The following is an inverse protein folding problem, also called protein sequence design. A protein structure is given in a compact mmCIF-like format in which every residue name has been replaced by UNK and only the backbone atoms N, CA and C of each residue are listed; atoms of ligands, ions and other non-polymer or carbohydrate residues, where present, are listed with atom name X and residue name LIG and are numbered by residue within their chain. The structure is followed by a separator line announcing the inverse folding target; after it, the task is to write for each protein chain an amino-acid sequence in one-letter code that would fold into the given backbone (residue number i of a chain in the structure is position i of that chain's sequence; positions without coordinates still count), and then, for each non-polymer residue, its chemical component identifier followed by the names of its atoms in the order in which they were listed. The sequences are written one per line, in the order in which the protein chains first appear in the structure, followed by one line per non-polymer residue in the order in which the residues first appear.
data_IF_048791749110
#
_entry.id   IF_048791749110
#
_cell.length_a   1.000
_cell.length_b   1.000
_cell.length_c   1.000
_cell.angle_alpha   90.00
_cell.angle_beta   90.00
_cell.angle_gamma   90.00
#
_symmetry.space_group_name_H-M   'P 1'
#
loop_
_entity.id
_entity.type
_entity.pdbx_description
1 polymer ?
#
# COMPACT_ATOMS: atom_id res chain seq x y z
N UNK A 1 -6.45 -16.95 4.70
CA UNK A 1 -7.87 -16.20 4.29
C UNK A 1 -8.02 -16.54 2.60
N UNK A 2 -9.15 -16.67 2.30
CA UNK A 2 -9.68 -17.11 1.22
C UNK A 2 -11.15 -15.82 0.95
N UNK A 3 -11.14 -14.93 -0.19
CA UNK A 3 -11.97 -14.27 -0.82
C UNK A 3 -12.23 -14.16 -1.96
N UNK A 4 -13.36 -14.44 -2.44
CA UNK A 4 -13.81 -13.91 -3.87
C UNK A 4 -12.81 -12.75 -3.97
N UNK A 5 -11.99 -13.18 -5.50
CA UNK A 5 -11.55 -11.92 -6.17
C UNK A 5 -12.52 -11.21 -7.35
N UNK A 6 -13.38 -11.19 -7.39
CA UNK A 6 -14.51 -10.81 -8.22
C UNK A 6 -14.73 -9.19 -7.25
N UNK A 7 -14.86 -8.26 -8.83
CA UNK A 7 -14.85 -6.65 -8.53
C UNK A 7 -16.60 -6.71 -7.88
N UNK A 8 -17.05 -6.17 -6.58
CA UNK A 8 -17.73 -5.70 -6.52
C UNK A 8 -18.58 -4.45 -6.89
N UNK A 9 -19.80 -4.60 -6.98
CA UNK A 9 -21.04 -2.70 -7.57
C UNK A 9 -20.56 -1.68 -6.67
N UNK A 10 -20.54 -2.10 -5.62
CA UNK A 10 -20.17 -1.33 -3.86
C UNK A 10 -19.09 -1.91 -3.70
N UNK A 11 -17.97 -1.07 -3.56
CA UNK A 11 -16.82 -1.84 -2.23
C UNK A 11 -17.07 -1.44 -1.00
N UNK A 12 -16.76 -2.40 -0.30
CA UNK A 12 -17.30 -2.32 1.18
C UNK A 12 -16.41 -1.31 2.25
N UNK A 13 -15.34 -0.59 1.52
CA UNK A 13 -14.39 0.63 2.04
C UNK A 13 -14.14 1.54 0.65
N UNK A 14 -14.41 2.73 1.33
CA UNK A 14 -13.74 3.91 0.33
C UNK A 14 -12.35 3.86 0.48
N UNK A 15 -11.60 3.84 -0.79
CA UNK A 15 -10.07 4.37 -0.73
C UNK A 15 -9.83 6.22 -0.79
N UNK A 16 -9.41 6.34 0.44
CA UNK A 16 -9.29 8.04 0.01
C UNK A 16 -7.84 8.39 -0.65
N UNK A 17 -8.07 9.47 -1.17
CA UNK A 17 -6.88 10.23 -2.61
C UNK A 17 -5.99 10.95 -1.77
N UNK A 18 -5.03 11.61 -2.40
CA UNK A 18 -4.16 12.22 -2.49
C UNK A 18 -4.93 13.71 -1.91
N UNK A 19 -4.20 13.92 -1.21
CA UNK A 19 -4.93 15.38 -0.07
C UNK A 19 -5.59 15.46 1.27
N UNK A 20 -6.17 13.67 1.16
CA UNK A 20 -6.63 13.46 2.29
C UNK A 20 -5.61 13.62 3.71
N UNK A 21 -5.70 13.98 4.46
CA UNK A 21 -4.73 13.94 6.26
C UNK A 21 -4.51 12.57 6.70
N UNK A 22 -5.47 11.74 6.64
CA UNK A 22 -5.57 9.92 6.67
C UNK A 22 -4.66 9.51 6.07
N UNK A 23 -4.16 10.05 4.89
CA UNK A 23 -2.93 9.33 4.32
C UNK A 23 -1.61 9.15 4.54
N UNK A 24 -1.56 10.56 5.78
CA UNK A 24 -0.02 10.77 6.52
C UNK A 24 0.25 10.50 8.21
N UNK A 25 -0.80 9.95 8.62
CA UNK A 25 -0.95 9.31 9.86
C UNK A 25 -0.18 8.27 10.41
N UNK A 26 0.40 7.91 10.66
CA UNK A 26 1.17 6.67 11.10
C UNK A 26 0.39 5.95 11.80
N UNK A 27 0.26 4.28 11.07
CA UNK A 27 -0.81 3.53 12.06
C UNK A 27 -0.07 2.87 13.23
N UNK A 28 -0.68 2.66 14.21
CA UNK A 28 -1.07 1.91 15.26
C UNK A 28 -0.80 0.51 15.43
N UNK A 29 0.48 -0.13 15.75
CA UNK A 29 0.74 -1.54 16.47
C UNK A 29 -1.19 -2.40 16.61
N UNK A 30 -1.20 -3.69 16.36
CA UNK A 30 -2.25 -4.39 16.57
C UNK A 30 -1.74 -4.70 17.93
N UNK A 31 -2.37 -5.01 18.54
CA UNK A 31 -2.38 -6.01 20.06
C UNK A 31 -2.55 -7.41 19.79
N UNK A 32 -3.89 -7.67 19.42
CA UNK A 32 -4.47 -8.96 19.03
C UNK A 32 -5.31 -9.02 18.08
N UNK A 33 -5.13 -9.97 17.21
CA UNK A 33 -5.50 -10.44 16.16
C UNK A 33 -7.19 -10.93 16.46
N UNK A 34 -8.58 -10.09 16.34
CA UNK A 34 -9.59 -10.67 16.58
C UNK A 34 -10.17 -10.76 15.01
N UNK A 35 -11.97 -11.10 15.52
CA UNK A 35 -12.17 -11.03 14.15
C UNK A 35 -12.80 -9.68 13.66
N UNK A 36 -12.66 -8.66 14.25
CA UNK A 36 -12.82 -7.56 14.02
C UNK A 36 -11.82 -7.31 12.78
N UNK A 37 -10.29 -7.65 13.51
CA UNK A 37 -9.11 -7.40 12.29
C UNK A 37 -9.34 -8.18 11.29
N UNK A 38 -10.01 -9.60 11.04
CA UNK A 38 -9.87 -10.58 10.19
C UNK A 38 -10.99 -9.79 9.34
N UNK A 39 -12.12 -9.34 9.45
CA UNK A 39 -13.34 -8.70 9.34
C UNK A 39 -12.56 -7.23 8.07
N UNK A 40 -11.88 -6.87 9.23
CA UNK A 40 -11.05 -5.50 8.27
C UNK A 40 -10.15 -5.98 6.85
N UNK A 41 -9.59 -7.06 6.98
CA UNK A 41 -8.50 -7.62 6.36
C UNK A 41 -9.91 -8.00 5.42
N UNK A 42 -10.59 -8.96 5.16
CA UNK A 42 -11.30 -9.23 4.06
C UNK A 42 -12.18 -7.82 3.57
N UNK A 43 -12.13 -7.25 4.05
CA UNK A 43 -13.36 -5.86 3.75
C UNK A 43 -12.20 -5.01 2.56
N UNK A 44 -11.57 -4.92 3.21
CA UNK A 44 -10.09 -4.41 2.64
C UNK A 44 -9.20 -5.17 0.97
N UNK A 45 -9.70 -6.67 1.33
CA UNK A 45 -9.57 -7.61 -0.21
C UNK A 45 -10.45 -7.00 -0.95
N UNK A 46 -11.52 -7.33 -0.66
CA UNK A 46 -12.90 -6.93 -1.59
C UNK A 46 -12.72 -5.47 -2.18
N UNK A 47 -12.42 -4.77 -1.58
CA UNK A 47 -12.05 -3.29 -1.78
C UNK A 47 -10.83 -2.98 -2.57
N UNK A 48 -9.75 -4.00 -2.68
CA UNK A 48 -8.98 -3.84 -3.32
C UNK A 48 -9.19 -4.64 -4.58
N UNK A 49 -9.80 -5.36 -4.71
CA UNK A 49 -10.30 -6.58 -5.76
C UNK A 49 -11.10 -5.50 -6.74
N UNK A 50 -12.01 -4.73 -6.25
CA UNK A 50 -13.17 -3.67 -6.78
C UNK A 50 -12.31 -2.46 -7.60
N UNK A 51 -11.16 -2.27 -6.92
CA UNK A 51 -10.19 -1.05 -7.57
C UNK A 51 -9.11 -1.91 -8.38
N UNK A 52 -9.20 -3.17 -8.92
CA UNK A 52 -7.97 -3.11 -9.70
C UNK A 52 -6.58 -3.07 -8.93
N UNK A 53 -6.87 -3.46 -7.58
CA UNK A 53 -5.32 -3.50 -7.36
C UNK A 53 -5.00 -4.45 -6.79
N UNK A 54 -3.12 -4.62 -6.14
CA UNK A 54 -2.48 -5.63 -5.86
C UNK A 54 -2.36 -5.65 -4.44
N UNK A 55 -2.38 -4.11 -3.84
CA UNK A 55 -1.86 -4.21 -2.49
C UNK A 55 -2.83 -3.05 -1.98
N UNK A 56 -2.88 -3.03 -0.78
CA UNK A 56 -4.01 -1.87 -0.13
C UNK A 56 -3.23 -2.17 1.77
N UNK A 57 -3.36 -0.94 2.20
CA UNK A 57 -2.93 -0.51 3.68
C UNK A 57 -4.50 -0.09 4.31
N UNK A 58 -3.87 -0.24 5.66
CA UNK A 58 -5.71 0.15 6.40
C UNK A 58 -5.83 1.62 6.31
N UNK A 59 -4.39 2.58 6.27
CA UNK A 59 -4.71 3.97 6.27
C UNK A 59 -5.27 4.20 4.87
N UNK A 60 -4.68 3.75 3.89
CA UNK A 60 -5.73 4.06 2.71
C UNK A 60 -7.20 4.00 3.01
N UNK A 61 -7.92 3.40 3.40
CA UNK A 61 -9.73 3.13 4.06
C UNK A 61 -9.83 3.38 5.32
N UNK A 62 -8.96 4.69 6.01
CA UNK A 62 -9.71 5.02 6.99
C UNK A 62 -8.96 4.60 8.26
N UNK A 63 -8.44 3.32 8.28
CA UNK A 63 -8.26 2.89 9.35
C UNK A 63 -6.38 3.15 9.75
N UNK A 64 -6.15 3.39 11.19
CA UNK A 64 -4.89 4.02 11.00
C UNK A 64 -4.20 2.48 11.86
N UNK A 65 -4.50 1.19 11.60
CA UNK A 65 -3.76 0.08 12.20
C UNK A 65 -2.80 -0.41 11.77
N UNK A 66 -1.71 -1.51 11.93
CA UNK A 66 -0.62 -2.06 11.17
C UNK A 66 -0.83 -3.38 10.23
N UNK A 67 -2.12 -3.05 9.25
CA UNK A 67 -2.47 -4.20 8.70
C UNK A 67 -2.33 -3.93 6.74
N UNK A 68 -1.85 -4.69 6.27
CA UNK A 68 -1.89 -4.67 4.97
C UNK A 68 -2.16 -6.21 4.11
N UNK A 69 -2.86 -5.85 3.08
CA UNK A 69 -3.11 -6.88 2.27
C UNK A 69 -2.30 -6.52 0.80
N UNK A 70 -1.67 -8.11 0.00
CA UNK A 70 -1.07 -7.82 -1.08
C UNK A 70 -1.80 -9.45 -1.94
N UNK A 71 -1.86 -9.50 -3.10
CA UNK A 71 -2.47 -10.57 -4.14
C UNK A 71 -1.72 -10.14 -5.51
N UNK A 72 -1.05 -10.82 -6.17
CA UNK A 72 -0.14 -10.99 -7.29
C UNK A 72 -0.57 -11.42 -7.83
N UNK A 73 -1.95 -12.81 -7.51
CA UNK A 73 -2.30 -13.55 -8.26
C UNK A 73 -4.02 -13.38 -8.80
N UNK A 74 -4.05 -12.57 -9.07
CA UNK A 74 -5.30 -11.80 -9.17
C UNK A 74 -6.76 -12.81 -10.00
N UNK A 75 -5.99 -13.71 -10.78
CA UNK A 75 -6.97 -14.74 -11.79
C UNK A 75 -7.03 -16.27 -10.98
N UNK A 76 -6.14 -16.31 -10.44
CA UNK A 76 -6.02 -17.88 -9.52
C UNK A 76 -7.33 -17.48 -8.31
N UNK A 77 -8.53 -18.05 -8.14
CA UNK A 77 -9.02 -17.96 -6.95
C UNK A 77 -8.39 -18.68 -5.89
N UNK A 78 -7.72 -19.89 -6.43
CA UNK A 78 -6.94 -20.56 -5.13
C UNK A 78 -6.22 -20.35 -5.08
N UNK A 79 -4.94 -19.20 -5.41
CA UNK A 79 -4.13 -18.73 -4.90
C UNK A 79 -4.60 -17.80 -3.54
N UNK A 80 -4.64 -18.00 -2.17
CA UNK A 80 -4.74 -17.25 -0.89
C UNK A 80 -3.82 -15.84 -1.09
N UNK A 81 -4.61 -14.73 -1.03
CA UNK A 81 -4.17 -13.79 -0.44
C UNK A 81 -2.90 -13.27 0.54
N UNK A 82 -2.04 -12.41 0.51
CA UNK A 82 -1.18 -12.17 1.43
C UNK A 82 -1.82 -11.21 2.84
N UNK A 83 -2.01 -11.36 4.37
CA UNK A 83 -2.47 -10.58 4.70
C UNK A 83 -1.23 -10.14 5.63
N UNK A 84 -0.47 -8.74 6.22
CA UNK A 84 0.33 -8.98 7.37
C UNK A 84 -0.24 -7.68 8.10
N UNK A 85 0.12 -8.67 9.79
CA UNK A 85 -0.39 -7.17 10.75
C UNK A 85 0.89 -7.45 11.71
N UNK A 86 1.04 -6.47 12.02
CA UNK A 86 1.84 -5.44 12.02
C UNK A 86 4.05 -5.67 11.75
N UNK A 87 3.83 -5.31 10.10
CA UNK A 87 5.08 -6.11 9.07
C UNK A 87 6.16 -5.12 9.79
N UNK A 88 7.03 -6.07 10.19
CA UNK A 88 8.53 -5.36 10.21
C UNK A 88 9.76 -5.71 9.37
N UNK A 89 10.48 -4.56 8.43
CA UNK A 89 11.48 -5.39 7.98
C UNK A 89 12.65 -5.20 8.69
N UNK A 90 13.27 -6.59 8.19
CA UNK A 90 14.50 -7.32 9.73
C UNK A 90 15.68 -6.89 9.05
N UNK A 91 15.84 -6.92 7.44
CA UNK A 91 16.94 -6.54 6.47
C UNK A 91 16.27 -6.46 4.98
N UNK A 92 17.73 -5.48 4.28
CA UNK A 92 16.92 -5.28 2.59
C UNK A 92 18.14 -5.52 1.68
N UNK A 93 17.85 -5.69 0.91
CA UNK A 93 19.61 -5.67 0.05
C UNK A 93 19.69 -4.65 -0.46
N UNK A 94 21.55 -4.78 -0.33
CA UNK A 94 22.16 -3.46 -1.24
C UNK A 94 21.84 -3.35 -2.57
N UNK A 95 21.06 -4.09 -3.26
CA UNK A 95 20.93 -4.25 -4.57
C UNK A 95 19.41 -3.10 -5.00
N UNK A 96 19.18 -2.45 -5.44
CA UNK A 96 18.29 -1.75 -5.47
C UNK A 96 17.89 -2.10 -7.31
N UNK A 97 16.76 -1.25 -7.92
CA UNK A 97 15.87 -1.41 -9.10
C UNK A 97 15.44 -0.03 -8.93
N UNK A 98 14.95 0.53 -10.22
CA UNK A 98 13.96 1.72 -10.52
C UNK A 98 12.82 0.91 -11.43
N UNK A 99 11.49 0.92 -10.78
CA UNK A 99 9.85 0.23 -11.20
C UNK A 99 9.65 1.35 -11.60
N UNK A 100 8.43 1.65 -12.13
CA UNK A 100 7.05 2.70 -12.28
C UNK A 100 6.12 1.51 -11.54
N UNK A 101 6.23 3.08 -10.16
CA UNK A 101 4.59 2.19 -9.32
C UNK A 101 3.49 3.21 -9.67
N UNK A 102 2.40 2.89 -8.83
CA UNK A 102 1.28 3.76 -9.15
C UNK A 102 0.47 3.56 -8.01
N UNK A 103 -0.79 3.58 -7.49
CA UNK A 103 -1.49 3.98 -6.53
C UNK A 103 -2.87 4.16 -5.96
N UNK A 104 -3.75 2.92 -5.83
CA UNK A 104 -5.51 3.48 -5.92
C UNK A 104 -5.61 4.51 -5.03
N UNK A 105 -4.69 4.98 -3.96
CA UNK A 105 -4.79 6.78 -3.28
C UNK A 105 -4.30 7.81 -4.15
N UNK A 106 -3.66 7.26 -5.56
CA UNK A 106 -3.33 8.72 -6.57
C UNK A 106 -3.54 8.16 -7.76
N UNK A 107 -4.94 7.67 -7.94
CA UNK A 107 -5.41 7.24 -9.69
C UNK A 107 -4.67 8.06 -10.82
N UNK A 108 -4.64 6.88 -11.72
CA UNK A 108 -3.59 7.33 -12.85
C UNK A 108 -1.88 7.96 -13.18
N UNK A 109 -1.78 8.07 -11.67
CA UNK A 109 0.21 8.80 -11.84
C UNK A 109 0.62 7.31 -11.32
N UNK A 110 1.34 7.27 -12.30
CA UNK A 110 2.30 6.44 -12.57
C UNK A 110 3.94 6.70 -12.54
N UNK A 111 5.21 6.46 -11.63
CA UNK A 111 6.21 7.23 -11.85
C UNK A 111 7.36 6.29 -11.41
N UNK A 112 8.17 6.43 -11.62
CA UNK A 112 9.56 5.32 -11.36
C UNK A 112 9.84 5.94 -9.99
N UNK A 113 10.16 4.53 -9.33
CA UNK A 113 10.74 4.26 -7.88
C UNK A 113 11.76 3.41 -7.50
N UNK A 114 12.69 3.82 -7.22
CA UNK A 114 14.26 3.40 -7.04
C UNK A 114 13.59 2.64 -5.63
N UNK A 115 13.66 1.09 -5.21
CA UNK A 115 13.68 0.69 -4.08
C UNK A 115 15.20 -1.14 -3.96
N UNK A 116 14.78 -1.08 -2.49
CA UNK A 116 15.53 -2.52 -2.44
C UNK A 116 14.64 -3.70 -3.57
N UNK A 117 15.76 -4.16 -3.88
CA UNK A 117 15.18 -5.21 -4.80
C UNK A 117 14.93 -6.85 -4.54
N UNK A 118 15.09 -7.07 -2.80
CA UNK A 118 14.91 -7.97 -1.70
C UNK A 118 14.86 -7.60 -0.44
N UNK A 119 13.47 -8.14 0.24
CA UNK A 119 13.69 -8.00 1.84
C UNK A 119 13.55 -8.76 2.48
N UNK A 120 14.09 -9.38 3.93
CA UNK A 120 13.40 -9.83 4.90
C UNK A 120 12.74 -9.29 6.08
N UNK A 121 11.41 -9.65 6.46
CA UNK A 121 10.41 -9.46 7.15
C UNK A 121 10.04 -10.33 8.18
N UNK A 122 9.22 -9.90 9.20
CA UNK A 122 8.55 -10.48 9.94
C UNK A 122 7.20 -9.78 10.36
N UNK A 123 6.05 -10.65 10.36
CA UNK A 123 4.62 -10.40 10.73
C UNK A 123 3.65 -11.46 11.07
N UNK A 124 2.66 -11.14 11.72
CA UNK A 124 1.48 -11.89 11.72
C UNK A 124 0.38 -12.43 11.06
N UNK A 125 0.08 -13.33 10.75
CA UNK A 125 -1.08 -13.91 10.15
C UNK A 125 -2.13 -13.19 10.27
N UNK A 126 -3.45 -13.52 9.95
CA UNK A 126 -4.46 -13.25 10.15
C UNK A 126 -4.93 -14.10 11.35
N UNK A 127 -4.32 -14.89 11.21
CA UNK A 127 -4.95 -15.98 13.01
C UNK A 127 -3.77 -16.04 13.96
N UNK A 128 -2.94 -14.64 13.32
CA UNK A 128 -2.48 -14.28 14.75
C UNK A 128 -0.84 -14.47 15.15
N UNK A 129 -0.51 -15.67 14.20
CA UNK A 129 0.45 -16.14 14.06
C UNK A 129 2.12 -15.61 13.56
N UNK A 130 3.13 -15.76 14.54
CA UNK A 130 4.18 -15.16 14.15
C UNK A 130 4.57 -15.67 12.75
N UNK A 131 4.86 -15.03 11.80
CA UNK A 131 5.81 -15.37 10.55
C UNK A 131 6.97 -14.55 10.11
N UNK A 132 8.16 -14.91 9.40
CA UNK A 132 9.16 -14.77 8.47
C UNK A 132 9.01 -15.13 7.29
N UNK A 133 9.16 -13.97 6.33
CA UNK A 133 9.43 -14.63 4.93
C UNK A 133 10.52 -13.65 4.14
N UNK A 134 11.33 -14.28 3.18
CA UNK A 134 12.37 -13.19 2.72
C UNK A 134 11.12 -13.32 1.02
N UNK A 135 11.25 -11.65 0.45
CA UNK A 135 10.97 -11.40 -0.75
C UNK A 135 11.51 -10.97 -1.57
N UNK A 136 11.36 -11.47 -2.81
CA UNK A 136 12.38 -10.20 -3.89
C UNK A 136 11.20 -10.25 -4.80
N UNK A 137 11.88 -9.14 -5.99
CA UNK A 137 11.03 -8.14 -7.42
C UNK A 137 9.78 -7.93 -6.86
N UNK A 138 8.42 -8.31 -7.24
CA UNK A 138 7.51 -7.41 -7.55
C UNK A 138 6.91 -7.54 -6.10
N UNK A 139 7.05 -8.68 -4.75
CA UNK A 139 6.40 -8.94 -3.81
C UNK A 139 7.31 -8.29 -2.98
N UNK A 140 8.74 -8.34 -2.94
CA UNK A 140 9.20 -6.94 -2.31
C UNK A 140 9.20 -5.69 -2.44
N UNK A 141 8.50 -5.13 -3.77
CA UNK A 141 8.35 -4.13 -3.99
C UNK A 141 6.69 -3.60 -3.34
N UNK A 142 5.88 -4.37 -3.98
CA UNK A 142 4.69 -4.32 -3.53
C UNK A 142 4.30 -3.93 -1.63
N UNK A 143 5.29 -4.64 -1.20
CA UNK A 143 4.81 -5.37 0.75
C UNK A 143 5.73 -3.58 0.90
N UNK A 144 6.74 -3.12 0.22
CA UNK A 144 7.82 -1.98 0.79
C UNK A 144 6.37 -1.00 0.70
N UNK A 145 5.83 -0.94 -0.58
CA UNK A 145 5.02 0.18 -0.89
C UNK A 145 3.76 0.44 0.59
N UNK A 146 3.36 -0.93 0.41
CA UNK A 146 1.84 -0.61 1.66
C UNK A 146 2.40 -0.26 3.03
N UNK A 147 4.12 -0.57 3.10
CA UNK A 147 4.73 -0.50 4.72
C UNK A 147 4.51 0.94 4.47
N UNK A 148 4.93 1.32 3.41
CA UNK A 148 5.30 3.34 3.34
C UNK A 148 4.00 3.92 3.65
N UNK A 149 2.83 3.02 3.67
CA UNK A 149 1.41 3.66 3.50
C UNK A 149 1.04 3.54 5.56
N UNK A 150 1.36 2.64 6.50
CA UNK A 150 1.73 2.82 7.00
C UNK A 150 2.45 3.67 8.00
N UNK A 151 3.00 4.49 7.67
CA UNK A 151 4.18 5.26 8.11
C UNK A 151 3.83 6.75 7.80
N UNK A 152 2.77 6.86 6.76
CA UNK A 152 2.30 8.32 6.48
C UNK A 152 3.05 8.55 5.35
N UNK A 153 4.02 7.14 4.50
CA UNK A 153 4.63 8.07 3.53
C UNK A 153 4.00 7.36 2.00
N UNK A 154 3.93 8.16 1.35
CA UNK A 154 3.40 7.53 -0.07
C UNK A 154 4.49 7.78 -1.15
N UNK A 155 4.23 7.06 -2.25
CA UNK A 155 5.53 6.61 -3.30
C UNK A 155 5.77 7.75 -4.39
N UNK A 156 4.98 9.01 -4.20
CA UNK A 156 5.38 10.17 -4.92
C UNK A 156 6.77 10.72 -3.81
N UNK A 157 6.33 10.63 -2.92
CA UNK A 157 7.55 11.08 -1.88
C UNK A 157 8.90 10.20 -2.23
N UNK A 158 8.98 9.54 -2.75
CA UNK A 158 10.33 8.71 -3.24
C UNK A 158 10.68 8.98 -4.44
N UNK A 159 9.71 9.77 -5.23
CA UNK A 159 10.40 9.89 -6.71
C UNK A 159 11.50 11.42 -6.48
N UNK A 160 12.37 11.01 -7.37
CA UNK A 160 13.22 11.76 -7.88
C UNK A 160 13.43 12.53 -8.28
N UNK A 161 12.63 12.44 -10.03
CA UNK A 161 11.88 13.25 -11.14
C UNK A 161 10.71 14.58 -10.61
N UNK A 162 11.58 15.35 -9.75
CA UNK A 162 9.90 16.29 -9.27
C UNK A 162 9.59 17.12 -10.31
N UNK A 163 10.40 17.30 -11.42
CA UNK A 163 9.58 18.02 -12.67
C UNK A 163 8.63 16.65 -13.70
N UNK A 164 8.75 15.84 -13.68
CA UNK A 164 7.65 14.64 -13.46
C UNK A 164 6.77 14.33 -13.13
N UNK A 165 7.20 14.26 -11.71
CA UNK A 165 5.69 14.09 -10.40
C UNK A 165 5.05 15.41 -10.56
N UNK A 166 5.52 16.60 -11.01
CA UNK A 166 4.52 18.05 -10.80
C UNK A 166 3.95 17.43 -12.32
N UNK A 167 4.06 17.01 -13.31
CA UNK A 167 3.80 17.12 -14.64
C UNK A 167 2.61 15.97 -14.58
N UNK A 168 2.52 14.39 -13.84
CA UNK A 168 1.78 13.63 -13.54
C UNK A 168 0.43 14.22 -12.76
N UNK A 169 0.92 15.37 -11.54
CA UNK A 169 0.03 15.36 -10.70
C UNK A 169 -0.87 16.52 -11.19
N UNK A 170 -0.56 17.30 -11.80
CA UNK A 170 -1.20 18.16 -13.14
C UNK A 170 -1.95 17.52 -13.80
N UNK A 171 -1.79 16.52 -14.55
CA UNK A 171 -2.63 16.09 -15.58
C UNK A 171 -3.77 14.83 -15.01
N UNK A 172 -3.33 14.39 -14.04
CA UNK A 172 -4.02 13.36 -13.44
C UNK A 172 -4.87 13.51 -12.11
N UNK A 173 -4.58 14.74 -11.30
CA UNK A 173 -5.02 14.82 -10.07
C UNK A 173 -5.67 16.18 -10.28
N UNK A 174 -7.34 16.33 -10.00
CA UNK A 174 -7.98 17.21 -9.82
C UNK A 174 -7.80 18.13 -9.06
N UNK A 175 -7.33 17.48 -7.77
CA UNK A 175 -6.84 18.80 -6.43
C UNK A 175 -5.75 19.44 -6.64
N UNK A 176 -4.76 18.82 -7.14
CA UNK A 176 -3.39 19.63 -6.82
C UNK A 176 -3.32 20.55 -7.63
N UNK A 177 -2.95 21.40 -7.17
CA UNK A 177 -2.86 23.35 -7.23
C UNK A 177 -1.19 23.20 -7.01
N UNK A 178 -0.37 23.64 -7.79
CA UNK A 178 1.18 23.89 -7.68
C UNK A 178 1.18 24.40 -6.06
N UNK A 179 2.32 23.92 -5.36
CA UNK A 179 2.75 24.91 -4.03
C UNK A 179 3.37 26.15 -4.54
N UNK A 180 2.62 26.72 -3.91
CA UNK A 180 2.66 28.62 -3.66
C UNK A 180 4.61 28.33 -3.44
N UNK A 181 5.18 29.73 -4.06
CA UNK A 181 6.88 30.09 -3.54
C UNK A 181 7.13 29.98 -1.81
N UNK A 182 5.99 30.10 -1.23
CA UNK A 182 6.27 30.09 -0.43
C UNK A 182 6.21 28.59 0.86
N UNK A 183 5.59 27.62 -0.10
CA UNK A 183 5.60 26.60 0.74
C UNK A 183 6.66 25.88 0.59
N UNK A 184 7.92 26.05 -0.18
CA UNK A 184 9.13 25.68 -0.94
C UNK A 184 10.26 25.87 0.34
N UNK A 185 10.14 27.30 1.54
CA UNK A 185 11.24 27.53 2.29
C UNK A 185 11.06 26.42 3.76
N UNK A 186 11.21 25.64 3.99
CA UNK A 186 11.22 24.45 4.74
C UNK A 186 12.30 23.65 4.98
#
# INVERSE_FOLDING_TARGET
MLVPKQALETPPLAIHTLGDEVLRQPARRIGKVNEQVRELARDMLRSMYTAKGIGLAAPQVGVHQQLLVIDLDLENAATPPLVLINPEISASSASIDTYEEGCLSIPGVYLDVVRPTSIELSYRDEMGRPRKMKADGLMARCIQHEMDHLNGVLFVDRVTDASGLEKELKENCLLYTSPSPRDLST
#
